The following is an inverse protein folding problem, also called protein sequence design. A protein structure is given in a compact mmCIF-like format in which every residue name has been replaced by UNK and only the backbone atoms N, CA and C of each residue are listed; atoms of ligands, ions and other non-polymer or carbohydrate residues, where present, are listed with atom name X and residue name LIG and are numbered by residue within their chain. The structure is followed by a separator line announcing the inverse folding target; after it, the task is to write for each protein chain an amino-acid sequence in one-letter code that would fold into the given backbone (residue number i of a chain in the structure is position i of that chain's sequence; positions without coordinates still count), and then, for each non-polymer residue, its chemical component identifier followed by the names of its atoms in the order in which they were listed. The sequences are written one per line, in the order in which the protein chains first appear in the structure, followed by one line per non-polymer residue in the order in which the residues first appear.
data_IF_062499245117
#
_entry.id   IF_062499245117
#
_cell.length_a   1.000
_cell.length_b   1.000
_cell.length_c   1.000
_cell.angle_alpha   90.00
_cell.angle_beta   90.00
_cell.angle_gamma   90.00
#
_symmetry.space_group_name_H-M   'P 1'
#
loop_
_entity.id
_entity.type
_entity.pdbx_description
1 polymer ?
#
# COMPACT_ATOMS: atom_id res chain seq x y z
N UNK A 1 -23.97 38.67 -63.52
CA UNK A 1 -24.32 37.57 -62.64
C UNK A 1 -22.79 36.71 -62.00
N UNK A 2 -21.82 36.50 -62.67
CA UNK A 2 -20.20 36.01 -62.36
C UNK A 2 -19.91 36.65 -61.26
N UNK A 3 -20.34 37.63 -60.97
CA UNK A 3 -19.88 37.92 -59.17
C UNK A 3 -20.24 37.89 -57.86
N UNK A 4 -21.50 36.65 -58.11
CA UNK A 4 -22.19 36.47 -56.98
C UNK A 4 -21.78 35.26 -57.02
N UNK A 5 -21.58 35.01 -57.71
CA UNK A 5 -21.22 33.17 -58.00
C UNK A 5 -19.50 33.28 -57.10
N UNK A 6 -19.13 33.77 -57.19
CA UNK A 6 -17.11 34.22 -56.36
C UNK A 6 -17.70 34.66 -54.67
N UNK A 7 -18.59 35.78 -55.01
CA UNK A 7 -19.15 35.80 -53.61
C UNK A 7 -19.63 34.55 -52.64
N UNK A 8 -20.22 33.81 -53.39
CA UNK A 8 -20.63 32.64 -52.45
C UNK A 8 -19.50 31.39 -52.47
N UNK A 9 -18.70 31.48 -53.37
CA UNK A 9 -17.93 30.73 -53.05
C UNK A 9 -17.24 30.89 -52.28
N UNK A 10 -16.27 32.50 -51.84
CA UNK A 10 -15.63 32.76 -51.14
C UNK A 10 -16.64 32.65 -49.31
N UNK A 11 -17.87 32.84 -49.00
CA UNK A 11 -18.32 32.84 -48.35
C UNK A 11 -18.70 31.11 -47.91
N UNK A 12 -18.69 30.11 -48.89
CA UNK A 12 -18.02 28.59 -48.75
C UNK A 12 -16.91 28.64 -47.50
N UNK A 13 -15.74 29.38 -48.29
CA UNK A 13 -14.37 28.68 -48.05
C UNK A 13 -13.92 28.99 -46.64
N UNK A 14 -14.48 30.24 -46.01
CA UNK A 14 -14.61 30.72 -45.21
C UNK A 14 -15.56 29.79 -43.77
N UNK A 15 -16.40 29.22 -43.99
CA UNK A 15 -16.79 28.54 -43.12
C UNK A 15 -16.18 27.00 -42.73
N UNK A 16 -15.08 27.09 -43.54
CA UNK A 16 -14.62 25.56 -43.58
C UNK A 16 -13.18 25.60 -42.26
N UNK A 17 -12.93 26.58 -42.17
CA UNK A 17 -11.84 26.92 -40.80
C UNK A 17 -12.26 27.07 -39.75
N UNK A 18 -13.32 26.53 -39.06
CA UNK A 18 -14.22 26.35 -37.90
C UNK A 18 -13.66 24.78 -37.30
N UNK A 19 -12.39 24.47 -38.37
CA UNK A 19 -12.11 23.24 -37.13
C UNK A 19 -11.44 23.61 -35.81
N UNK A 20 -12.02 24.34 -34.52
CA UNK A 20 -11.56 24.47 -33.17
C UNK A 20 -10.97 23.04 -32.90
N UNK A 21 -9.75 23.05 -32.67
CA UNK A 21 -9.03 22.48 -32.09
C UNK A 21 -9.73 21.65 -30.69
N UNK A 22 -9.81 20.25 -30.77
CA UNK A 22 -10.48 19.75 -29.63
C UNK A 22 -9.67 19.91 -28.69
N UNK A 23 -9.75 20.68 -27.47
CA UNK A 23 -8.64 20.37 -26.27
C UNK A 23 -9.11 18.75 -25.99
N UNK A 24 -8.14 18.54 -26.10
CA UNK A 24 -7.75 16.91 -25.33
C UNK A 24 -7.11 17.44 -24.17
N UNK A 25 -8.62 17.12 -22.83
CA UNK A 25 -8.00 17.76 -21.61
C UNK A 25 -7.64 16.22 -21.04
N UNK A 26 -6.58 16.03 -21.12
CA UNK A 26 -5.44 15.01 -20.66
C UNK A 26 -5.49 15.67 -18.52
N UNK A 27 -6.18 14.31 -18.67
CA UNK A 27 -6.62 14.38 -17.21
C UNK A 27 -5.56 13.80 -16.42
N UNK A 28 -4.68 14.21 -15.77
CA UNK A 28 -3.59 13.31 -15.03
C UNK A 28 -4.15 13.16 -13.65
N UNK A 29 -4.73 11.85 -13.56
CA UNK A 29 -4.71 11.81 -12.31
C UNK A 29 -3.84 11.31 -11.35
N UNK A 30 -3.91 11.65 -10.06
CA UNK A 30 -2.73 11.69 -8.97
C UNK A 30 -3.72 11.09 -7.47
N UNK A 31 -2.37 10.09 -6.89
CA UNK A 31 -3.52 9.27 -6.14
C UNK A 31 -3.40 10.32 -4.66
N UNK A 32 -4.61 10.18 -4.25
CA UNK A 32 -5.16 11.21 -3.04
C UNK A 32 -4.22 10.24 -1.75
N UNK A 33 -2.92 11.49 -1.54
CA UNK A 33 -2.21 10.94 -0.31
C UNK A 33 -3.04 10.91 1.05
N UNK A 34 -3.73 10.09 2.20
CA UNK A 34 -4.20 10.29 3.26
C UNK A 34 -3.37 11.45 3.71
N UNK A 35 -3.78 12.08 4.60
CA UNK A 35 -2.95 13.46 5.47
C UNK A 35 -2.18 12.68 6.43
N UNK A 36 -2.81 11.81 7.17
CA UNK A 36 -2.43 10.98 8.09
C UNK A 36 -2.81 9.25 8.25
N UNK A 37 -1.39 8.47 8.75
CA UNK A 37 -1.28 7.38 8.60
C UNK A 37 -1.36 6.79 10.36
N UNK A 38 -1.89 5.86 10.58
CA UNK A 38 -2.31 5.09 11.61
C UNK A 38 -0.79 4.55 12.25
N UNK A 39 -0.47 5.00 13.64
CA UNK A 39 0.56 3.52 13.87
C UNK A 39 -0.45 2.33 14.31
N UNK A 40 -0.15 1.35 13.96
CA UNK A 40 -0.25 0.04 13.76
C UNK A 40 0.32 -0.77 15.32
N UNK A 41 -0.87 -1.10 16.14
CA UNK A 41 0.50 -1.57 17.52
C UNK A 41 -0.34 -2.91 17.51
N UNK A 42 0.62 -3.91 18.06
CA UNK A 42 0.29 -5.46 18.29
C UNK A 42 0.79 -5.72 19.80
N UNK A 43 0.12 -6.81 20.49
CA UNK A 43 0.81 -7.51 21.50
C UNK A 43 0.91 -8.74 21.63
N UNK A 44 1.58 -9.22 21.41
CA UNK A 44 2.02 -10.89 21.66
C UNK A 44 2.17 -11.28 23.01
N UNK A 45 1.74 -13.08 23.14
CA UNK A 45 1.85 -13.21 24.47
C UNK A 45 2.40 -14.88 24.80
N UNK A 46 3.19 -15.00 25.29
CA UNK A 46 4.07 -16.37 25.14
C UNK A 46 4.06 -17.01 26.91
N UNK A 47 3.32 -17.85 26.89
CA UNK A 47 4.05 -18.35 28.41
C UNK A 47 5.06 -19.57 28.70
N UNK A 48 5.39 -19.00 29.95
CA UNK A 48 7.21 -19.56 30.10
C UNK A 48 7.28 -20.90 30.73
N UNK A 49 6.28 -21.33 31.16
CA UNK A 49 5.90 -22.61 31.63
C UNK A 49 5.80 -23.65 30.50
N UNK A 50 5.48 -23.30 29.87
CA UNK A 50 4.75 -24.30 28.46
C UNK A 50 5.92 -24.37 27.23
N UNK A 51 7.11 -23.61 27.44
CA UNK A 51 8.33 -23.59 27.04
C UNK A 51 9.26 -24.68 27.14
N UNK A 52 9.38 -25.46 26.16
CA UNK A 52 10.07 -26.49 26.22
C UNK A 52 12.03 -26.90 26.79
N UNK A 53 11.61 -26.78 28.08
CA UNK A 53 13.75 -26.72 28.63
C UNK A 53 13.48 -26.78 30.22
N UNK A 54 14.73 -27.48 30.44
CA UNK A 54 14.38 -27.87 31.85
C UNK A 54 14.64 -26.67 33.01
N UNK A 55 16.01 -26.02 32.28
CA UNK A 55 16.59 -24.58 32.79
C UNK A 55 15.60 -23.58 32.37
N UNK A 56 15.09 -22.86 33.52
CA UNK A 56 14.00 -21.13 33.51
C UNK A 56 14.34 -20.72 32.98
N UNK A 57 15.95 -20.22 33.11
CA UNK A 57 16.19 -18.91 32.21
C UNK A 57 16.24 -19.19 30.63
N UNK A 58 16.13 -20.65 30.31
CA UNK A 58 16.00 -20.81 29.32
C UNK A 58 14.59 -20.86 28.28
N UNK A 59 13.90 -21.33 29.09
CA UNK A 59 12.41 -21.03 29.59
C UNK A 59 11.92 -19.72 28.81
N UNK A 60 12.33 -18.68 29.87
CA UNK A 60 12.09 -17.31 29.62
C UNK A 60 12.67 -16.61 28.56
N UNK A 61 14.33 -17.03 27.61
CA UNK A 61 14.21 -16.44 26.71
C UNK A 61 13.62 -16.93 25.62
N UNK A 62 13.29 -18.27 25.28
CA UNK A 62 12.35 -18.67 24.65
C UNK A 62 10.84 -18.06 24.48
N UNK A 63 10.25 -17.71 25.89
CA UNK A 63 8.71 -17.22 25.86
C UNK A 63 9.19 -15.36 25.38
N UNK A 64 10.26 -14.81 25.27
CA UNK A 64 10.61 -13.91 24.66
C UNK A 64 10.53 -14.02 23.08
N UNK A 65 11.17 -14.88 22.69
CA UNK A 65 10.70 -15.22 21.53
C UNK A 65 9.93 -15.38 20.34
N UNK A 66 8.89 -16.01 21.28
CA UNK A 66 7.75 -16.72 21.23
C UNK A 66 6.33 -15.77 21.12
N UNK A 67 6.68 -14.80 22.08
CA UNK A 67 5.73 -13.38 22.24
C UNK A 67 5.98 -12.49 21.31
N UNK A 68 7.45 -12.35 21.08
CA UNK A 68 7.91 -11.32 20.12
C UNK A 68 7.01 -12.03 18.71
N UNK A 69 7.16 -13.60 18.35
CA UNK A 69 6.48 -14.14 16.99
C UNK A 69 5.42 -13.82 17.06
N UNK A 70 4.62 -13.68 17.93
CA UNK A 70 3.01 -13.65 18.42
C UNK A 70 3.08 -12.34 18.08
N UNK A 71 3.49 -10.96 18.15
CA UNK A 71 3.41 -10.04 17.86
C UNK A 71 3.40 -9.15 16.79
N UNK A 72 4.35 -10.24 16.02
CA UNK A 72 4.22 -10.15 14.31
C UNK A 72 3.46 -10.77 13.77
N UNK A 73 2.57 -11.54 14.32
CA UNK A 73 1.53 -12.40 13.32
C UNK A 73 0.25 -11.58 13.78
N UNK A 74 -0.03 -11.13 15.04
CA UNK A 74 -0.57 -9.80 15.16
C UNK A 74 -0.89 -8.85 14.25
N UNK A 75 1.00 -8.22 14.19
CA UNK A 75 0.87 -7.06 13.46
C UNK A 75 0.36 -7.20 11.79
N UNK A 76 1.01 -8.51 11.28
CA UNK A 76 0.33 -9.22 10.06
C UNK A 76 -1.35 -9.13 9.87
N UNK A 77 -1.51 -9.55 10.48
CA UNK A 77 -3.22 -9.97 10.35
C UNK A 77 -3.59 -8.05 10.47
N UNK A 78 -3.29 -7.25 11.34
CA UNK A 78 -3.97 -5.90 11.15
C UNK A 78 -3.22 -5.17 10.24
N UNK A 79 -2.03 -5.07 9.60
CA UNK A 79 -1.58 -4.63 8.50
C UNK A 79 -2.88 -5.23 7.25
N UNK A 80 -2.66 -6.01 7.08
CA UNK A 80 -3.54 -7.27 6.08
C UNK A 80 -5.10 -6.10 5.86
N UNK A 81 -5.54 -6.35 7.21
CA UNK A 81 -6.95 -5.75 7.37
C UNK A 81 -6.87 -4.44 7.08
N UNK A 82 -5.70 -2.96 6.59
CA UNK A 82 -6.12 -1.91 6.28
C UNK A 82 -6.50 -1.79 4.86
N UNK A 83 -7.57 -1.01 5.09
CA UNK A 83 -7.89 -0.15 3.70
C UNK A 83 -7.50 0.74 3.03
N UNK A 84 -6.86 0.07 1.54
CA UNK A 84 -6.31 1.18 0.67
C UNK A 84 -6.93 1.91 -0.15
N UNK A 85 -7.82 1.27 -0.54
CA UNK A 85 -8.71 1.63 -1.59
C UNK A 85 -10.35 1.52 -0.94
N UNK A 86 -11.42 2.35 -1.59
CA UNK A 86 -12.85 2.16 -1.20
C UNK A 86 -13.53 0.63 -0.66
N UNK A 87 -13.06 -0.21 -1.91
CA UNK A 87 -13.70 -1.68 -1.86
C UNK A 87 -12.32 -2.63 -1.76
N UNK A 88 -10.94 -2.46 -0.94
CA UNK A 88 -9.82 -3.16 -1.08
C UNK A 88 -9.24 -2.96 -0.15
N UNK A 89 -9.07 -4.33 0.98
CA UNK A 89 -7.88 -3.97 1.80
C UNK A 89 -6.44 -4.85 1.04
N UNK A 90 -5.22 -3.78 2.12
CA UNK A 90 -3.79 -4.42 1.91
C UNK A 90 -3.44 -6.17 1.62
N UNK A 91 -4.32 -6.88 2.20
CA UNK A 91 -4.38 -8.48 2.06
C UNK A 91 -5.11 -9.18 0.81
N UNK A 92 -6.03 -8.29 -0.05
CA UNK A 92 -6.20 -8.62 -1.24
C UNK A 92 -5.35 -8.45 -2.19
N UNK A 93 -4.74 -6.86 -2.03
CA UNK A 93 -3.67 -6.74 -2.93
C UNK A 93 -2.58 -7.66 -2.75
N UNK A 94 -2.22 -8.01 -1.71
CA UNK A 94 -1.14 -9.16 -1.57
C UNK A 94 -1.66 -10.32 -1.68
N UNK A 95 -2.83 -10.71 -2.62
CA UNK A 95 -2.70 -12.21 -3.05
C UNK A 95 -2.73 -12.00 -4.70
N UNK A 96 -2.63 -10.74 -5.34
CA UNK A 96 -2.40 -10.47 -6.74
C UNK A 96 -1.21 -10.47 -7.21
N UNK A 97 0.02 -9.75 -6.21
CA UNK A 97 0.81 -9.27 -6.25
C UNK A 97 2.21 -10.18 -5.21
N UNK A 98 2.83 -11.03 -5.90
CA UNK A 98 3.74 -11.59 -4.86
C UNK A 98 4.71 -10.61 -4.32
N UNK A 99 5.24 -9.44 -5.29
CA UNK A 99 6.26 -9.22 -4.81
C UNK A 99 6.18 -7.87 -4.12
N UNK A 100 4.83 -7.45 -3.85
CA UNK A 100 4.15 -6.82 -3.02
C UNK A 100 4.29 -6.86 -1.60
N UNK A 101 3.23 -8.22 -1.58
CA UNK A 101 3.71 -9.05 -0.75
C UNK A 101 4.92 -9.51 0.10
N UNK A 102 6.01 -9.44 -1.04
CA UNK A 102 7.57 -10.01 -0.35
C UNK A 102 7.72 -8.81 0.53
N UNK A 103 7.30 -7.27 0.03
CA UNK A 103 8.16 -6.41 0.19
C UNK A 103 7.05 -5.42 1.69
N UNK A 104 5.75 -6.19 1.83
CA UNK A 104 5.09 -5.43 3.09
C UNK A 104 5.22 -6.20 4.03
N UNK A 105 5.57 -7.86 3.54
CA UNK A 105 6.52 -8.38 4.95
C UNK A 105 7.59 -8.41 5.16
N UNK A 106 8.77 -7.93 4.61
CA UNK A 106 9.42 -7.13 4.94
C UNK A 106 9.98 -5.94 5.85
N UNK A 107 8.53 -5.40 5.54
CA UNK A 107 8.35 -3.94 6.66
C UNK A 107 7.59 -4.81 7.94
N UNK A 108 6.83 -5.66 7.89
CA UNK A 108 6.26 -5.87 9.52
C UNK A 108 7.21 -6.21 10.00
N UNK A 109 8.09 -7.14 9.42
CA UNK A 109 9.58 -7.69 10.15
C UNK A 109 10.61 -6.58 10.15
N UNK A 110 10.45 -5.73 9.70
CA UNK A 110 11.37 -4.08 10.93
C UNK A 110 10.22 -3.70 11.51
N UNK A 111 9.14 -3.93 12.44
CA UNK A 111 8.53 -3.20 13.06
C UNK A 111 9.52 -3.28 14.66
N UNK A 112 9.20 -1.85 14.97
CA UNK A 112 10.09 -1.78 16.40
C UNK A 112 9.15 -2.39 17.63
N UNK A 113 10.02 -2.84 18.50
CA UNK A 113 9.64 -3.57 19.65
C UNK A 113 9.60 -2.17 20.66
N UNK A 114 8.34 -1.47 21.01
CA UNK A 114 8.19 -1.26 21.96
C UNK A 114 8.47 -1.35 23.55
N UNK A 115 8.02 -2.19 23.61
CA UNK A 115 8.17 -2.83 25.08
C UNK A 115 8.02 -4.53 25.35
N UNK A 116 9.03 -5.48 26.26
CA UNK A 116 9.19 -7.00 26.29
C UNK A 116 8.98 -7.09 27.54
N UNK A 117 7.92 -7.28 28.37
CA UNK A 117 7.78 -7.83 29.91
C UNK A 117 7.31 -8.54 30.29
N UNK A 118 7.38 -9.71 31.91
CA UNK A 118 7.32 -10.51 32.03
C UNK A 118 5.27 -10.07 32.60
N UNK A 119 4.48 -10.88 32.45
CA UNK A 119 3.38 -10.73 33.56
C UNK A 119 2.67 -11.97 33.93
N UNK A 120 2.93 -12.20 35.13
CA UNK A 120 2.91 -13.60 35.68
C UNK A 120 4.24 -14.39 35.04
N UNK A 121 3.20 -15.88 34.77
CA UNK A 121 3.96 -16.89 33.99
C UNK A 121 3.71 -16.55 32.53
N UNK A 122 3.75 -15.27 32.01
CA UNK A 122 3.44 -15.40 30.50
C UNK A 122 4.70 -14.11 29.83
N UNK A 123 4.99 -13.69 28.71
CA UNK A 123 6.03 -13.09 28.56
C UNK A 123 5.01 -12.30 27.48
N UNK A 124 5.18 -10.89 27.37
CA UNK A 124 4.49 -10.05 26.66
C UNK A 124 5.58 -9.29 26.05
N UNK A 125 5.21 -9.11 24.56
CA UNK A 125 5.98 -7.96 23.79
C UNK A 125 4.66 -6.77 22.55
N UNK A 126 5.19 -5.78 22.89
CA UNK A 126 4.36 -5.02 22.48
C UNK A 126 5.40 -4.42 21.03
N UNK A 127 4.83 -4.40 20.30
CA UNK A 127 5.60 -4.07 18.37
C UNK A 127 4.44 -2.96 17.82
N UNK A 128 4.99 -2.25 17.34
CA UNK A 128 4.41 -0.98 16.41
C UNK A 128 4.92 -1.30 15.28
N UNK A 129 4.40 -0.45 14.11
CA UNK A 129 4.67 0.03 12.82
C UNK A 129 3.79 0.96 12.22
N UNK A 130 4.57 2.12 11.46
CA UNK A 130 3.62 2.92 10.81
C UNK A 130 3.42 2.73 9.83
N UNK A 131 2.12 2.49 9.51
CA UNK A 131 1.33 2.15 8.19
C UNK A 131 1.87 2.90 7.53
N UNK A 132 2.36 4.39 7.08
CA UNK A 132 2.86 4.67 6.13
C UNK A 132 3.74 4.00 5.29
N UNK A 133 5.05 3.52 6.18
CA UNK A 133 5.60 2.78 5.37
C UNK A 133 5.20 1.63 4.37
N UNK A 134 4.33 0.41 5.15
CA UNK A 134 3.16 -0.04 4.23
C UNK A 134 2.62 1.19 2.87
N UNK A 135 1.77 1.55 3.18
CA UNK A 135 1.14 2.59 1.86
C UNK A 135 2.67 3.01 1.08
N UNK A 136 3.69 3.23 1.34
CA UNK A 136 4.52 3.93 0.76
C UNK A 136 4.60 3.31 -0.32
N UNK A 137 5.26 1.64 0.41
CA UNK A 137 5.28 0.56 -0.53
C UNK A 137 4.42 0.29 -2.05
N UNK A 138 2.94 0.47 -1.25
CA UNK A 138 1.79 0.47 -2.71
C UNK A 138 1.59 1.31 -3.18
N UNK A 139 2.22 2.61 -3.43
CA UNK A 139 2.05 3.47 -4.34
C UNK A 139 3.08 3.47 -4.96
N UNK A 140 4.83 2.81 -4.41
CA UNK A 140 5.76 2.17 -5.36
C UNK A 140 5.64 1.31 -6.49
N UNK A 141 4.79 0.14 -5.94
CA UNK A 141 4.40 -1.00 -7.10
C UNK A 141 3.45 -0.26 -7.89
N UNK A 142 2.56 0.45 -7.68
CA UNK A 142 1.32 1.07 -8.70
C UNK A 142 2.44 2.10 -9.69
N UNK A 143 3.45 2.52 -9.38
CA UNK A 143 4.44 3.50 -10.37
C UNK A 143 5.20 2.61 -11.34
N UNK A 144 5.17 1.63 -11.18
CA UNK A 144 6.31 0.66 -11.95
C UNK A 144 5.43 0.05 -12.89
N UNK A 145 4.51 0.77 -13.54
CA UNK A 145 3.63 0.62 -15.04
C UNK A 145 4.52 1.40 -15.79
N UNK A 146 5.36 1.04 -16.47
CA UNK A 146 6.17 1.46 -17.89
C UNK A 146 5.60 1.03 -18.94
N UNK A 147 5.09 1.87 -19.85
CA UNK A 147 4.58 2.18 -20.98
C UNK A 147 5.34 1.35 -21.92
N UNK A 148 5.16 0.13 -21.88
CA UNK A 148 6.29 -0.64 -22.95
C UNK A 148 6.96 -0.29 -24.17
N UNK A 149 5.33 0.28 -24.73
CA UNK A 149 5.04 0.55 -26.07
C UNK A 149 4.22 1.29 -26.58
N UNK A 150 3.97 2.62 -27.48
CA UNK A 150 2.93 3.11 -27.96
C UNK A 150 2.97 3.16 -29.28
N UNK A 151 2.04 2.41 -29.61
CA UNK A 151 1.99 2.20 -31.20
C UNK A 151 0.64 3.25 -31.62
N UNK A 152 1.13 4.03 -32.68
CA UNK A 152 0.35 5.22 -33.44
C UNK A 152 -0.15 4.21 -34.80
N UNK A 153 -1.20 4.37 -34.83
CA UNK A 153 -1.92 3.77 -36.31
C UNK A 153 -2.66 5.20 -37.28
#
# INVERSE_FOLDING_TARGET
MPKLKIILLYIGITFLSACSSVYDKHVQWQPVKPDSFPVVTAIGYAPISLQKSEHETQRMLMAIKASKLAAYAELAEQVYGQQVATNMTMGDLLLEDNQLKASVQGVIRGAKVIKSYPVGDTYATEMAIDFKDVYDIYLASMRKQEIKDVTYY
#
